data_IF_226985060383
#
_entry.id   IF_226985060383
#
_cell.length_a   1.000
_cell.length_b   1.000
_cell.length_c   1.000
_cell.angle_alpha   90.00
_cell.angle_beta   90.00
_cell.angle_gamma   90.00
#
_symmetry.space_group_name_H-M   'P 1'
#
loop_
_entity.id
_entity.type
_entity.pdbx_description
1 polymer ?
#
# COMPACT_ATOMS: atom_id res chain seq x y z
N UNK A 1 25.55 -15.48 -16.27
CA UNK A 1 24.34 -16.17 -15.73
C UNK A 1 24.52 -14.79 -14.66
N UNK A 2 24.18 -13.72 -15.20
CA UNK A 2 23.45 -12.33 -14.74
C UNK A 2 22.11 -12.35 -13.98
N UNK A 3 22.69 -12.83 -12.40
CA UNK A 3 21.45 -12.90 -11.46
C UNK A 3 20.35 -11.46 -11.48
N UNK A 4 19.48 -11.26 -12.22
CA UNK A 4 18.99 -10.53 -12.30
C UNK A 4 17.70 -10.10 -11.11
N UNK A 5 18.33 -9.85 -10.27
CA UNK A 5 17.46 -10.25 -8.81
C UNK A 5 16.50 -9.00 -8.48
N UNK A 6 16.92 -7.68 -9.33
CA UNK A 6 15.70 -6.64 -9.04
C UNK A 6 14.53 -7.05 -9.55
N UNK A 7 14.03 -7.76 -10.78
CA UNK A 7 12.91 -8.72 -11.40
C UNK A 7 11.79 -9.07 -10.28
N UNK A 8 12.08 -9.88 -10.02
CA UNK A 8 11.01 -10.38 -8.73
C UNK A 8 10.36 -10.32 -7.60
N UNK A 9 11.77 -9.17 -6.94
CA UNK A 9 11.14 -8.18 -6.06
C UNK A 9 10.13 -6.32 -6.25
N UNK A 10 10.79 -6.48 -7.57
CA UNK A 10 9.92 -5.10 -7.97
C UNK A 10 8.34 -6.03 -8.05
N UNK A 11 8.27 -7.22 -8.51
CA UNK A 11 7.02 -7.40 -9.41
C UNK A 11 5.78 -8.24 -8.16
N UNK A 12 6.49 -8.39 -7.16
CA UNK A 12 5.94 -9.00 -5.54
C UNK A 12 5.78 -7.59 -4.99
N UNK A 13 6.64 -6.66 -4.65
CA UNK A 13 5.77 -5.51 -3.64
C UNK A 13 4.84 -4.79 -5.10
N UNK A 14 4.39 -5.06 -6.68
CA UNK A 14 3.23 -4.51 -7.32
C UNK A 14 2.14 -5.34 -7.10
N UNK A 15 2.20 -6.94 -6.81
CA UNK A 15 1.40 -7.84 -6.64
C UNK A 15 0.83 -7.95 -5.38
N UNK A 16 1.61 -6.97 -4.21
CA UNK A 16 1.30 -6.99 -2.77
C UNK A 16 0.31 -5.32 -2.80
N UNK A 17 0.85 -4.33 -3.36
CA UNK A 17 0.45 -3.14 -3.19
C UNK A 17 -0.97 -3.53 -3.77
N UNK A 18 -1.36 -4.36 -4.99
CA UNK A 18 -2.83 -4.69 -5.36
C UNK A 18 -3.46 -5.14 -4.89
N UNK A 19 -2.80 -6.30 -3.85
CA UNK A 19 -3.82 -6.72 -3.25
C UNK A 19 -3.77 -6.22 -1.82
N UNK A 20 -3.33 -5.38 -1.60
CA UNK A 20 -3.72 -4.27 0.00
C UNK A 20 -4.43 -3.55 -0.20
N UNK A 21 -4.30 -3.12 -1.81
CA UNK A 21 -5.46 -2.21 -2.65
C UNK A 21 -6.83 -3.15 -2.77
N UNK A 22 -6.61 -3.95 -2.66
CA UNK A 22 -7.80 -4.72 -3.29
C UNK A 22 -9.01 -4.36 -2.47
N UNK A 23 -10.25 -3.41 -3.11
CA UNK A 23 -11.52 -3.04 -2.55
C UNK A 23 -12.30 -4.55 -1.40
N UNK A 24 -11.76 -5.38 -2.28
CA UNK A 24 -12.52 -6.82 -2.13
C UNK A 24 -12.03 -7.17 -0.43
N UNK A 25 -10.87 -6.55 0.24
CA UNK A 25 -10.77 -6.56 1.81
C UNK A 25 -11.14 -5.68 2.84
N UNK A 26 -11.83 -4.95 1.84
CA UNK A 26 -12.44 -3.38 2.48
C UNK A 26 -12.07 -2.75 3.28
N UNK A 27 -10.47 -2.50 3.12
CA UNK A 27 -9.17 -1.83 4.06
C UNK A 27 -9.30 -0.43 3.56
N UNK A 28 -8.99 -0.23 1.88
CA UNK A 28 -8.91 0.38 1.32
C UNK A 28 -10.22 0.68 0.23
N UNK A 29 -10.55 2.29 -0.06
CA UNK A 29 -10.64 2.72 -1.44
C UNK A 29 -10.65 3.66 -2.04
N UNK A 30 -10.79 4.01 -3.31
CA UNK A 30 -10.55 5.12 -4.33
C UNK A 30 -11.10 6.08 -4.06
N UNK A 31 -10.25 7.35 -3.34
CA UNK A 31 -10.64 8.66 -2.85
C UNK A 31 -11.75 9.83 -3.71
N UNK A 32 -11.20 9.22 -5.19
CA UNK A 32 -12.00 9.97 -6.07
C UNK A 32 -11.69 9.20 -7.70
N UNK A 33 -12.86 8.91 -8.76
CA UNK A 33 -12.93 8.80 -10.24
C UNK A 33 -11.27 9.35 -10.87
N UNK A 34 -11.46 10.56 -10.38
CA UNK A 34 -10.54 11.46 -11.38
C UNK A 34 -8.80 11.75 -10.56
N UNK A 35 -8.73 11.06 -8.81
CA UNK A 35 -7.41 11.20 -8.39
C UNK A 35 -6.33 9.97 -8.37
N UNK A 36 -6.43 8.81 -8.80
CA UNK A 36 -5.93 7.66 -8.08
C UNK A 36 -5.00 7.55 -7.17
N UNK A 37 -5.94 8.47 -5.99
CA UNK A 37 -5.39 8.44 -4.78
C UNK A 37 -6.13 7.15 -3.87
N UNK A 38 -5.52 6.15 -3.40
CA UNK A 38 -6.12 5.30 -2.13
C UNK A 38 -6.66 5.98 -1.20
N UNK A 39 -7.66 5.99 -0.37
CA UNK A 39 -8.16 6.61 1.11
C UNK A 39 -8.19 5.17 1.80
N UNK A 40 -7.99 5.39 3.30
CA UNK A 40 -8.78 3.91 4.17
C UNK A 40 -9.95 4.32 4.39
N UNK A 41 -10.94 3.12 3.71
CA UNK A 41 -12.25 2.96 3.59
C UNK A 41 -12.65 3.03 5.37
N UNK A 42 -13.94 3.72 5.49
CA UNK A 42 -14.76 3.52 7.05
C UNK A 42 -15.39 1.96 6.96
N UNK A 43 -15.50 1.50 6.06
CA UNK A 43 -15.92 0.15 6.46
C UNK A 43 -14.69 -0.86 6.72
N UNK A 44 -13.36 -0.34 6.69
CA UNK A 44 -12.15 -1.40 7.03
C UNK A 44 -12.62 -1.14 8.59
N UNK A 45 -12.99 -0.40 9.61
CA UNK A 45 -12.96 -0.64 11.17
C UNK A 45 -13.89 -1.59 11.58
N UNK A 46 -15.06 -2.29 10.53
CA UNK A 46 -15.83 -3.43 10.47
C UNK A 46 -14.26 -5.08 9.96
N UNK A 47 -13.61 -4.90 9.28
CA UNK A 47 -12.49 -5.91 9.17
C UNK A 47 -11.65 -6.17 10.28
N UNK A 48 -11.71 -7.61 10.41
CA UNK A 48 -11.44 -7.64 12.01
C UNK A 48 -9.96 -7.89 11.47
N UNK A 49 -8.54 -7.55 12.12
CA UNK A 49 -7.65 -7.54 12.17
C UNK A 49 -7.52 -6.15 11.51
N UNK A 50 -8.10 -5.18 11.50
CA UNK A 50 -7.40 -3.84 10.50
C UNK A 50 -6.52 -3.46 10.94
N UNK A 51 -6.00 -3.06 12.08
CA UNK A 51 -5.16 -2.34 12.96
C UNK A 51 -3.44 -3.38 12.73
N UNK A 52 -3.64 -4.93 12.44
CA UNK A 52 -2.37 -5.65 12.24
C UNK A 52 -2.24 -5.38 9.96
N UNK A 53 -3.07 -5.25 9.62
CA UNK A 53 -3.17 -5.20 8.18
C UNK A 53 -2.58 -4.00 7.95
N UNK A 54 -3.14 -2.70 8.97
CA UNK A 54 -2.48 -1.13 8.58
C UNK A 54 -0.87 -1.58 8.76
N UNK A 55 -0.75 -2.46 10.26
CA UNK A 55 1.22 -1.98 10.54
C UNK A 55 1.45 -3.28 9.15
N UNK A 56 0.82 -4.00 8.51
CA UNK A 56 1.61 -4.94 7.81
C UNK A 56 1.70 -3.83 6.66
N UNK A 57 0.68 -3.37 5.95
CA UNK A 57 0.82 -2.30 4.68
C UNK A 57 2.04 -1.65 4.59
N UNK A 58 1.67 -0.75 6.07
CA UNK A 58 3.46 0.08 6.49
C UNK A 58 4.52 -0.42 6.71
N UNK A 59 5.02 -1.37 7.06
CA UNK A 59 5.91 -2.27 6.93
C UNK A 59 6.29 -2.52 5.70
N UNK A 60 5.39 -2.81 4.32
CA UNK A 60 5.88 -2.86 2.87
C UNK A 60 5.76 -1.76 2.37
N UNK A 61 5.53 -0.83 2.24
CA UNK A 61 5.77 0.18 2.53
C UNK A 61 6.87 0.78 2.60
N UNK A 62 7.34 0.87 4.29
CA UNK A 62 8.49 0.83 4.32
C UNK A 62 9.52 0.34 3.59
N UNK A 63 9.68 -0.81 3.50
CA UNK A 63 10.40 -1.77 2.59
C UNK A 63 10.67 -1.58 0.62
N UNK A 64 9.00 -1.36 0.64
CA UNK A 64 9.38 -0.69 -0.76
C UNK A 64 10.24 0.89 -1.02
N UNK A 65 9.81 1.83 -0.09
CA UNK A 65 10.65 2.94 0.18
C UNK A 65 12.17 2.60 0.16
N UNK A 66 12.89 1.84 1.01
CA UNK A 66 13.69 1.27 1.36
C UNK A 66 14.73 0.87 -0.02
N UNK A 67 13.81 -0.18 -0.92
CA UNK A 67 14.27 -0.68 -2.11
C UNK A 67 14.30 0.29 -3.46
N UNK A 68 13.51 1.17 -3.19
CA UNK A 68 12.97 2.42 -4.07
C UNK A 68 12.39 1.70 -5.65
N UNK A 69 11.18 1.06 -5.18
CA UNK A 69 10.12 0.55 -5.50
C UNK A 69 9.14 1.76 -5.91
N UNK A 70 8.92 1.73 -6.71
CA UNK A 70 7.62 2.72 -7.00
C UNK A 70 6.28 1.29 -6.92
N UNK A 71 5.78 1.56 -6.41
CA UNK A 71 4.19 1.02 -5.79
C UNK A 71 3.29 1.81 -6.58
N UNK A 72 2.00 0.66 -7.02
CA UNK A 72 1.01 1.35 -8.28
C UNK A 72 0.20 1.91 -7.19
N UNK A 73 0.36 2.32 -6.11
CA UNK A 73 -0.65 3.09 -4.97
C UNK A 73 -0.43 4.65 -4.73
N UNK A 74 -1.11 5.52 -4.96
CA UNK A 74 -0.55 6.93 -4.71
C UNK A 74 -1.61 7.24 -3.57
N UNK A 75 -1.10 7.26 -1.90
CA UNK A 75 -2.06 7.50 -0.77
C UNK A 75 -2.38 9.05 -0.96
N UNK A 76 -3.45 9.23 -0.06
CA UNK A 76 -3.68 10.36 -0.02
C UNK A 76 -2.40 11.50 1.08
N UNK A 77 -2.46 12.54 0.59
CA UNK A 77 -1.53 13.50 1.37
C UNK A 77 -1.81 13.61 2.84
N UNK A 78 -2.73 13.16 3.25
CA UNK A 78 -2.71 13.18 4.81
C UNK A 78 -2.09 12.00 5.12
N UNK A 79 -2.58 10.95 4.52
CA UNK A 79 -1.48 9.38 4.76
C UNK A 79 -0.23 9.54 4.90
N UNK A 80 -0.06 10.35 3.82
CA UNK A 80 2.06 10.74 3.83
C UNK A 80 2.68 11.43 5.58
N UNK A 81 1.87 12.45 5.03
CA UNK A 81 2.24 13.29 6.27
C UNK A 81 1.88 12.95 7.53
N UNK A 82 0.68 11.74 7.91
CA UNK A 82 1.01 10.82 9.35
C UNK A 82 1.97 9.78 9.08
N UNK A 83 2.81 9.36 8.26
CA UNK A 83 3.80 8.23 7.69
C UNK A 83 5.05 9.06 7.84
N UNK A 84 5.37 10.85 7.44
CA UNK A 84 6.56 11.63 8.06
C UNK A 84 6.16 12.35 9.43
N UNK A 85 5.63 12.43 9.64
CA UNK A 85 4.95 12.69 11.39
C UNK A 85 5.23 11.69 12.26
N UNK A 86 5.98 11.31 12.66
CA UNK A 86 6.55 10.97 13.58
C UNK A 86 5.81 11.39 14.77
#
# INVERSE_FOLDING_TARGET
MRLDYSGPSREFFFLVSRELFNPYYGLFEYSANDTYTVQISPMSAFVDNHHEWFRFSGRILGLALIHQYLLDAFFTRPFYKALLRM
#
